data_IF_874478918521
#
_entry.id   IF_874478918521
#
_cell.length_a   1.000
_cell.length_b   1.000
_cell.length_c   1.000
_cell.angle_alpha   90.00
_cell.angle_beta   90.00
_cell.angle_gamma   90.00
#
_symmetry.space_group_name_H-M   'P 1'
#
loop_
_entity.id
_entity.type
_entity.pdbx_description
1 polymer ?
#
# COMPACT_ATOMS: atom_id res chain seq x y z
N UNK A 1 -20.98 15.73 -14.22
CA UNK A 1 -20.35 15.42 -15.36
C UNK A 1 -19.11 15.46 -14.77
N UNK A 2 -18.57 14.18 -14.22
CA UNK A 2 -17.74 13.85 -13.52
C UNK A 2 -16.05 14.31 -14.12
N UNK A 3 -15.24 15.22 -13.28
CA UNK A 3 -14.03 15.54 -14.49
C UNK A 3 -13.14 14.34 -14.58
N UNK A 4 -12.38 14.73 -15.73
CA UNK A 4 -11.49 13.42 -15.84
C UNK A 4 -10.69 12.92 -14.59
N UNK A 5 -10.02 13.96 -13.65
CA UNK A 5 -9.42 13.85 -12.47
C UNK A 5 -10.30 12.67 -11.75
N UNK A 6 -11.60 13.25 -11.04
CA UNK A 6 -12.68 12.74 -10.35
C UNK A 6 -12.79 11.24 -10.99
N UNK A 7 -12.60 10.62 -12.11
CA UNK A 7 -12.29 9.24 -12.32
C UNK A 7 -11.83 8.37 -12.25
N UNK A 8 -10.20 9.74 -12.54
CA UNK A 8 -9.09 8.90 -12.15
C UNK A 8 -9.10 8.81 -10.79
N UNK A 9 -9.38 9.44 -9.57
CA UNK A 9 -9.34 8.96 -8.30
C UNK A 9 -10.28 7.69 -7.82
N UNK A 10 -11.26 7.54 -8.13
CA UNK A 10 -12.26 6.93 -8.10
C UNK A 10 -11.61 4.88 -8.30
N UNK A 11 -10.63 4.92 -9.71
CA UNK A 11 -10.09 4.04 -10.50
C UNK A 11 -9.06 3.97 -9.38
N UNK A 12 -8.36 5.04 -8.66
CA UNK A 12 -7.48 4.40 -7.60
C UNK A 12 -8.10 3.80 -6.63
N UNK A 13 -8.80 4.79 -5.77
CA UNK A 13 -9.43 4.07 -5.02
C UNK A 13 -9.90 2.57 -4.66
N UNK A 14 -10.34 2.66 -5.94
CA UNK A 14 -11.37 1.12 -6.07
C UNK A 14 -9.82 0.30 -6.19
N UNK A 15 -9.10 0.34 -6.69
CA UNK A 15 -7.64 -0.66 -6.99
C UNK A 15 -7.28 -0.45 -5.15
N UNK A 16 -6.92 0.34 -4.71
CA UNK A 16 -6.23 0.20 -3.44
C UNK A 16 -7.01 -0.57 -2.42
N UNK A 17 -8.61 0.51 -2.52
CA UNK A 17 -9.12 -0.94 -1.47
C UNK A 17 -9.73 -2.10 -1.59
N UNK A 18 -10.10 -2.97 -2.85
CA UNK A 18 -9.99 -4.24 -2.99
C UNK A 18 -8.72 -4.59 -3.54
N UNK A 19 -7.39 -4.10 -3.41
CA UNK A 19 -5.40 -4.91 -2.85
C UNK A 19 -6.10 -4.63 -1.21
N UNK A 20 -6.10 -4.27 -0.51
CA UNK A 20 -6.28 -3.90 0.80
C UNK A 20 -7.38 -5.53 1.53
N UNK A 21 -8.30 -5.16 0.90
CA UNK A 21 -9.37 -6.44 1.00
C UNK A 21 -8.55 -7.76 0.57
N UNK A 22 -8.55 -8.32 -0.17
CA UNK A 22 -7.96 -9.21 -0.79
C UNK A 22 -6.65 -9.55 0.04
N UNK A 23 -5.72 -8.44 0.08
CA UNK A 23 -4.63 -9.19 1.39
C UNK A 23 -5.07 -9.35 2.72
N UNK A 24 -6.07 -8.96 3.25
CA UNK A 24 -6.58 -9.49 4.89
C UNK A 24 -7.62 -10.81 4.55
N UNK A 25 -7.89 -10.39 3.43
CA UNK A 25 -8.92 -11.86 3.15
C UNK A 25 -7.47 -13.53 3.04
N UNK A 26 -6.73 -13.13 2.35
CA UNK A 26 -5.34 -14.34 2.59
C UNK A 26 -4.57 -14.14 4.18
N UNK A 27 -5.04 -13.35 4.66
CA UNK A 27 -4.33 -13.09 5.97
C UNK A 27 -2.84 -13.04 5.87
N UNK A 28 -2.69 -12.40 5.26
CA UNK A 28 -1.47 -12.22 4.59
C UNK A 28 -1.05 -10.79 6.07
N UNK A 29 -0.15 -11.03 6.96
CA UNK A 29 0.82 -10.15 7.96
C UNK A 29 1.09 -9.09 7.76
N UNK A 30 1.18 -9.16 6.18
CA UNK A 30 2.15 -7.95 5.38
C UNK A 30 1.09 -6.96 5.18
N UNK A 31 -0.35 -7.07 4.94
CA UNK A 31 -1.46 -6.23 4.61
C UNK A 31 -1.31 -4.99 5.15
N UNK A 32 -1.12 -5.10 6.62
CA UNK A 32 -0.55 -4.05 7.98
C UNK A 32 0.43 -2.95 7.37
N UNK A 33 1.69 -3.92 7.36
CA UNK A 33 2.98 -3.18 6.62
C UNK A 33 2.75 -2.49 5.17
N UNK A 34 2.20 -3.34 3.76
CA UNK A 34 2.54 -2.28 2.76
C UNK A 34 0.92 -1.47 2.58
N UNK A 35 -0.12 -1.76 2.88
CA UNK A 35 -1.35 -0.62 2.91
C UNK A 35 -0.59 0.04 4.07
N UNK A 36 -0.27 0.54 5.47
CA UNK A 36 -0.49 1.55 6.19
C UNK A 36 -1.83 1.84 6.83
N UNK A 37 -2.77 0.90 6.01
CA UNK A 37 -4.07 1.04 6.68
C UNK A 37 -4.26 0.47 8.37
N UNK A 38 -5.29 1.11 9.09
CA UNK A 38 -5.60 0.18 10.95
C UNK A 38 -6.45 -0.77 10.71
N UNK A 39 -5.55 -1.47 11.47
CA UNK A 39 -6.07 -2.94 11.25
C UNK A 39 -7.80 -2.77 11.38
N UNK A 40 -8.36 -2.07 11.92
CA UNK A 40 -9.87 -1.84 11.82
C UNK A 40 -10.41 -1.55 11.31
N UNK A 41 -10.24 -0.88 10.33
CA UNK A 41 -10.59 -0.47 8.77
C UNK A 41 -10.28 -1.45 7.96
N UNK A 42 -9.04 -2.85 7.74
CA UNK A 42 -9.06 -4.23 7.16
C UNK A 42 -9.30 -4.82 7.18
N UNK A 43 -9.86 -5.09 8.88
CA UNK A 43 -11.08 -6.02 9.36
C UNK A 43 -12.58 -5.69 8.43
N UNK A 44 -13.09 -4.26 8.39
CA UNK A 44 -14.05 -3.91 7.51
C UNK A 44 -14.05 -4.26 6.64
N UNK A 45 -13.17 -3.68 6.02
CA UNK A 45 -12.99 -4.36 4.06
C UNK A 45 -13.06 -5.54 3.77
N UNK A 46 -12.28 -6.88 4.65
CA UNK A 46 -12.42 -8.00 4.69
C UNK A 46 -13.30 -8.31 4.49
N UNK A 47 -14.62 -7.95 5.12
CA UNK A 47 -15.90 -8.27 5.45
C UNK A 47 -16.87 -7.83 4.14
N UNK A 48 -16.25 -6.58 3.69
CA UNK A 48 -17.31 -5.76 2.56
C UNK A 48 -17.25 -7.04 1.70
N UNK A 49 -18.50 -6.82 0.69
CA UNK A 49 -18.53 -7.28 -0.98
C UNK A 49 -18.09 -6.26 -1.82
N UNK A 50 -17.74 -7.01 -2.72
CA UNK A 50 -17.01 -6.25 -4.40
C UNK A 50 -18.29 -4.82 -4.38
N UNK A 51 -18.96 -5.41 -4.26
CA UNK A 51 -20.39 -4.03 -4.66
C UNK A 51 -20.45 -3.24 -3.70
N UNK A 52 -19.75 -3.53 -1.98
CA UNK A 52 -20.03 -2.08 -0.89
C UNK A 52 -18.73 -1.37 -1.26
N UNK A 53 -17.73 -2.15 -1.65
CA UNK A 53 -16.25 -1.52 -1.99
C UNK A 53 -16.64 -0.82 -3.23
N UNK A 54 -17.50 -0.85 -3.83
CA UNK A 54 -17.96 -0.17 -5.48
C UNK A 54 -18.25 1.42 -4.55
N UNK A 55 -19.50 1.07 -4.00
CA UNK A 55 -20.58 2.29 -3.78
C UNK A 55 -19.74 3.11 -2.91
N UNK A 56 -18.13 2.54 -1.77
CA UNK A 56 -18.09 3.32 -0.92
C UNK A 56 -17.02 4.37 -2.02
N UNK A 57 -16.68 3.43 -2.89
CA UNK A 57 -15.72 4.17 -3.78
C UNK A 57 -16.49 5.63 -4.56
N UNK A 58 -17.76 5.70 -5.23
CA UNK A 58 -18.79 6.19 -5.54
C UNK A 58 -18.94 7.65 -4.54
N UNK A 59 -18.61 7.15 -3.17
CA UNK A 59 -18.73 8.49 -2.37
C UNK A 59 -17.16 8.87 -1.68
N UNK A 60 -16.39 8.28 -2.01
CA UNK A 60 -14.86 8.71 -1.83
C UNK A 60 -14.44 9.81 -2.86
N UNK A 61 -14.47 11.33 -2.62
CA UNK A 61 -14.08 12.34 -3.18
C UNK A 61 -12.35 12.41 -3.25
N UNK A 62 -11.87 11.92 -2.26
CA UNK A 62 -10.43 11.80 -2.15
C UNK A 62 -9.83 10.73 -1.79
N UNK A 63 -8.45 10.74 -2.22
CA UNK A 63 -7.55 9.57 -1.97
C UNK A 63 -7.75 9.38 -0.12
N UNK A 64 -7.82 8.30 -0.08
CA UNK A 64 -7.56 7.58 1.31
C UNK A 64 -6.19 6.86 1.69
N UNK A 65 -5.19 7.06 1.16
CA UNK A 65 -3.88 6.58 0.64
C UNK A 65 -2.77 7.91 0.06
N UNK A 66 -1.57 7.47 0.97
CA UNK A 66 -0.56 8.04 0.50
C UNK A 66 0.62 7.45 0.43
N UNK A 67 1.19 7.72 -0.83
CA UNK A 67 2.31 7.30 -1.44
C UNK A 67 3.63 7.56 -0.49
N UNK A 68 4.49 6.53 0.23
CA UNK A 68 5.76 6.68 0.65
C UNK A 68 6.19 6.07 -0.22
N UNK A 69 6.89 7.39 -1.25
CA UNK A 69 8.06 6.86 -1.68
C UNK A 69 9.74 7.69 -1.22
N UNK A 70 9.77 6.85 -0.77
CA UNK A 70 11.52 7.03 -0.35
C UNK A 70 12.39 7.30 -1.90
N UNK A 71 13.32 8.40 -1.90
CA UNK A 71 13.97 8.89 -2.66
C UNK A 71 15.39 8.23 -2.98
N UNK A 72 15.97 6.77 -1.95
CA UNK A 72 16.79 5.91 -2.23
C UNK A 72 15.94 4.50 -2.87
N UNK A 73 14.02 4.62 -2.79
CA UNK A 73 13.63 3.20 -3.90
C UNK A 73 13.33 3.77 -5.12
N UNK A 74 13.18 5.62 -5.18
CA UNK A 74 12.51 5.99 -7.04
C UNK A 74 13.73 6.29 -7.41
N UNK A 75 14.74 6.22 -6.71
CA UNK A 75 16.27 6.25 -8.00
C UNK A 75 16.42 4.53 -7.90
N UNK A 76 16.29 3.79 -7.20
CA UNK A 76 16.32 2.36 -7.49
C UNK A 76 15.59 2.06 -8.77
N UNK A 77 14.25 2.47 -8.48
CA UNK A 77 13.53 1.91 -9.36
C UNK A 77 14.01 2.32 -11.45
N UNK A 78 13.63 3.96 -11.13
CA UNK A 78 14.45 4.29 -11.87
C UNK A 78 15.63 3.98 -12.92
N UNK A 79 16.85 3.76 -11.94
CA UNK A 79 17.73 2.92 -13.15
C UNK A 79 17.51 1.74 -12.83
N UNK A 80 16.79 0.86 -12.61
CA UNK A 80 16.39 0.40 -13.33
C UNK A 80 15.77 0.11 -14.45
N UNK A 81 14.52 0.70 -14.57
CA UNK A 81 13.86 1.29 -16.27
C UNK A 81 15.02 1.55 -17.22
N UNK A 82 15.87 2.32 -16.60
CA UNK A 82 17.06 2.64 -17.43
C UNK A 82 17.83 1.90 -17.82
N UNK A 83 18.23 1.17 -17.05
CA UNK A 83 19.28 -0.10 -17.49
C UNK A 83 18.85 -1.44 -18.36
N UNK A 84 17.28 -1.60 -19.10
CA UNK A 84 16.34 -2.46 -19.22
C UNK A 84 16.48 -3.86 -18.35
N UNK A 85 16.69 -4.33 -17.44
CA UNK A 85 16.46 -4.71 -16.26
C UNK A 85 15.53 -4.81 -15.56
N UNK A 86 14.35 -4.23 -15.99
CA UNK A 86 13.17 -4.01 -15.66
C UNK A 86 12.25 -5.06 -15.85
N UNK A 87 12.30 -6.56 -15.04
CA UNK A 87 11.40 -6.83 -15.09
C UNK A 87 10.33 -6.69 -13.90
N UNK A 88 8.97 -6.22 -14.64
CA UNK A 88 8.12 -5.30 -14.03
C UNK A 88 7.38 -6.35 -12.65
N UNK A 89 7.53 -8.15 -13.05
CA UNK A 89 7.37 -9.09 -12.16
C UNK A 89 8.62 -9.45 -10.87
N UNK A 90 9.99 -9.63 -11.41
CA UNK A 90 10.54 -9.56 -10.30
C UNK A 90 10.46 -8.14 -9.13
N UNK A 91 10.29 -7.18 -10.09
CA UNK A 91 10.79 -5.94 -8.91
C UNK A 91 9.06 -5.53 -8.33
N UNK A 92 7.87 -5.90 -8.61
CA UNK A 92 6.73 -5.82 -7.66
C UNK A 92 6.98 -7.33 -6.32
N UNK A 93 7.78 -8.66 -6.31
CA UNK A 93 8.43 -9.17 -5.28
C UNK A 93 9.51 -7.99 -4.99
N UNK A 94 10.34 -7.58 -5.31
CA UNK A 94 11.39 -7.02 -5.02
C UNK A 94 10.84 -5.32 -4.12
N UNK A 95 9.92 -5.04 -4.86
CA UNK A 95 9.57 -3.71 -4.39
C UNK A 95 8.85 -4.28 -2.26
N UNK A 96 7.50 -4.78 -3.03
CA UNK A 96 6.97 -6.00 -1.98
C UNK A 96 7.70 -6.17 -0.38
N UNK A 97 8.84 -7.01 -0.88
CA UNK A 97 9.83 -7.42 0.04
C UNK A 97 10.74 -6.11 0.78
N UNK A 98 11.12 -5.16 -0.16
CA UNK A 98 12.17 -4.27 0.45
C UNK A 98 11.13 -2.63 1.32
N UNK A 99 9.87 -2.65 0.89
CA UNK A 99 8.95 -2.19 1.37
C UNK A 99 8.79 -2.64 2.85
N UNK A 100 8.23 -4.32 2.84
CA UNK A 100 7.97 -4.91 4.03
C UNK A 100 9.62 -5.14 4.92
N UNK A 101 10.41 -5.08 4.61
CA UNK A 101 12.06 -5.29 4.81
C UNK A 101 12.19 -4.04 5.88
N UNK A 102 11.88 -3.02 4.90
CA UNK A 102 12.19 -1.73 5.72
C UNK A 102 11.70 -1.35 6.85
N UNK A 103 10.55 -2.07 6.54
CA UNK A 103 9.38 -2.06 7.64
C UNK A 103 9.43 -2.26 8.87
N UNK A 104 9.60 -4.32 8.95
CA UNK A 104 10.60 -4.92 9.95
C UNK A 104 12.32 -4.47 10.40
N UNK A 105 12.64 -3.93 9.31
CA UNK A 105 13.90 -3.39 10.12
C UNK A 105 13.73 -2.49 10.98
N UNK A 106 12.52 -1.05 11.08
CA UNK A 106 12.56 -0.32 11.82
C UNK A 106 11.94 -0.67 13.31
N UNK A 107 11.49 -2.02 13.53
CA UNK A 107 10.94 -2.44 14.78
C UNK A 107 11.94 -3.25 15.69
N UNK A 108 12.87 -3.44 14.49
CA UNK A 108 14.53 -4.11 15.67
C UNK A 108 15.19 -3.27 16.08
N UNK A 109 14.83 -1.94 16.03
CA UNK A 109 15.76 -0.48 16.31
C UNK A 109 15.10 -0.05 17.36
N UNK A 110 14.19 -0.69 18.23
CA UNK A 110 13.09 0.19 19.10
C UNK A 110 13.68 -0.52 20.51
N UNK A 111 14.65 -1.33 20.69
CA UNK A 111 14.73 -2.19 21.66
C UNK A 111 16.24 -1.76 23.00
N UNK A 112 17.27 -0.29 22.52
CA UNK A 112 17.68 -0.17 23.45
C UNK A 112 17.60 1.20 24.18
N UNK A 113 17.10 1.64 25.03
CA UNK A 113 17.92 3.38 25.51
C UNK A 113 17.01 3.34 26.28
N UNK A 114 15.23 2.95 27.03
CA UNK A 114 15.56 4.31 27.76
C UNK A 114 15.57 3.90 29.45
N UNK A 115 17.34 4.32 29.76
CA UNK A 115 17.38 4.16 31.15
C UNK A 115 17.73 5.92 30.94
N UNK A 116 17.41 6.47 32.31
CA UNK A 116 18.01 7.58 33.41
C UNK A 116 18.02 8.91 32.51
N UNK A 117 17.03 9.66 32.26
CA UNK A 117 17.25 11.01 33.10
C UNK A 117 15.56 11.56 33.56
#
# INVERSE_FOLDING_TARGET
MDTKYERDIKTLNRRYLMLVREMEREDSDYAHTVTGVPYQIRRKLKDMTIEEVEEMVEHLPIMPFTFRLMERHWKRIADAIRTSRFDARKTAETISFMTVAAALQEEDKGGEGFADC
#
